data_IF_202430578317
#
_entry.id   IF_202430578317
#
_cell.length_a   1.000
_cell.length_b   1.000
_cell.length_c   1.000
_cell.angle_alpha   90.00
_cell.angle_beta   90.00
_cell.angle_gamma   90.00
#
_symmetry.space_group_name_H-M   'P 1'
#
loop_
_entity.id
_entity.type
_entity.pdbx_description
1 polymer ?
#
# COMPACT_ATOMS: atom_id res chain seq x y z
N UNK A 1 3.55 -19.24 4.26
CA UNK A 1 2.34 -17.77 3.78
C UNK A 1 1.35 -17.63 4.78
N UNK A 2 1.44 -16.20 5.31
CA UNK A 2 0.01 -15.85 6.32
C UNK A 2 -1.54 -16.44 5.99
N UNK A 3 -1.53 -17.20 6.96
CA UNK A 3 -2.86 -17.92 6.37
C UNK A 3 -3.83 -16.66 7.64
N UNK A 4 -5.17 -16.53 6.66
CA UNK A 4 -5.64 -16.10 7.44
C UNK A 4 -7.12 -16.50 7.43
N UNK A 5 -8.00 -16.79 8.66
CA UNK A 5 -9.26 -17.39 9.23
C UNK A 5 -10.12 -16.43 9.68
N UNK A 6 -11.48 -17.09 9.00
CA UNK A 6 -11.93 -16.10 9.84
C UNK A 6 -12.84 -16.95 10.75
N UNK A 7 -12.13 -15.97 12.29
CA UNK A 7 -12.66 -16.79 13.44
C UNK A 7 -14.29 -16.13 14.08
N UNK A 8 -15.00 -16.70 14.59
CA UNK A 8 -16.23 -16.45 15.34
C UNK A 8 -17.41 -15.64 14.23
N UNK A 9 -17.14 -16.28 12.87
CA UNK A 9 -18.03 -15.51 11.78
C UNK A 9 -17.80 -13.99 11.90
N UNK A 10 -16.52 -13.19 12.72
CA UNK A 10 -16.41 -12.19 12.17
C UNK A 10 -15.44 -12.07 11.16
N UNK A 11 -16.34 -11.79 9.37
CA UNK A 11 -15.85 -11.49 8.00
C UNK A 11 -14.53 -9.81 8.07
N UNK A 12 -15.51 -8.97 9.05
CA UNK A 12 -15.06 -7.57 8.87
C UNK A 12 -13.10 -7.61 9.44
N UNK A 13 -13.04 -8.22 10.45
CA UNK A 13 -11.76 -8.75 10.80
C UNK A 13 -10.98 -9.32 10.08
N UNK A 14 -11.11 -10.30 9.36
CA UNK A 14 -10.95 -11.46 8.85
C UNK A 14 -10.14 -10.75 7.96
N UNK A 15 -10.83 -9.69 6.86
CA UNK A 15 -10.59 -8.51 6.28
C UNK A 15 -9.99 -7.33 6.76
N UNK A 16 -9.87 -6.94 7.24
CA UNK A 16 -8.78 -5.95 8.19
C UNK A 16 -7.63 -6.47 8.31
N UNK A 17 -7.34 -7.67 8.97
CA UNK A 17 -6.37 -8.46 9.17
C UNK A 17 -5.40 -8.66 7.46
N UNK A 18 -6.42 -9.18 6.72
CA UNK A 18 -5.82 -9.27 5.04
C UNK A 18 -5.05 -7.86 4.54
N UNK A 19 -6.28 -6.83 4.72
CA UNK A 19 -5.52 -5.90 4.01
C UNK A 19 -4.49 -5.18 4.79
N UNK A 20 -4.17 -5.70 6.24
CA UNK A 20 -2.91 -4.88 6.60
C UNK A 20 -1.64 -5.92 6.49
N UNK A 21 -1.73 -7.31 5.99
CA UNK A 21 -1.28 -8.42 5.62
C UNK A 21 -0.60 -7.83 4.08
N UNK A 22 -1.58 -7.86 2.77
CA UNK A 22 -1.43 -7.30 2.08
C UNK A 22 -0.89 -5.88 1.83
N UNK A 23 -0.76 -4.86 2.56
CA UNK A 23 -0.54 -3.68 2.37
C UNK A 23 1.14 -4.27 2.91
N UNK A 24 1.51 -4.78 3.79
CA UNK A 24 3.07 -5.00 4.49
C UNK A 24 3.77 -6.05 3.49
N UNK A 25 3.24 -6.46 2.90
CA UNK A 25 3.47 -7.94 1.73
C UNK A 25 3.97 -6.43 1.09
N UNK A 26 3.32 -5.58 -0.01
CA UNK A 26 3.30 -4.60 -1.06
C UNK A 26 4.35 -4.02 -0.51
N UNK A 27 4.47 -3.34 0.96
CA UNK A 27 5.63 -2.50 1.15
C UNK A 27 7.07 -2.99 1.31
N UNK A 28 6.92 -4.41 2.00
CA UNK A 28 8.23 -5.11 1.42
C UNK A 28 8.94 -5.25 0.52
N UNK A 29 7.76 -5.77 -0.64
CA UNK A 29 8.32 -5.85 -2.37
C UNK A 29 8.99 -4.74 -2.64
N UNK A 30 8.62 -3.81 -2.34
CA UNK A 30 8.48 -2.11 -3.11
C UNK A 30 9.98 -1.45 -2.52
N UNK A 31 10.11 -1.75 -1.36
CA UNK A 31 11.50 -1.53 -1.01
C UNK A 31 12.52 -1.99 -1.47
N UNK A 32 12.26 -3.49 -1.73
CA UNK A 32 13.43 -4.25 -2.46
C UNK A 32 13.41 -3.80 -3.78
N UNK A 33 12.35 -3.45 -4.61
CA UNK A 33 12.20 -2.67 -6.05
C UNK A 33 13.15 -1.71 -5.93
N UNK A 34 12.69 -0.74 -5.11
CA UNK A 34 13.40 0.62 -4.77
C UNK A 34 14.84 0.46 -4.68
N UNK A 35 15.17 -0.32 -4.04
CA UNK A 35 16.91 -0.66 -3.88
C UNK A 35 17.51 -0.72 -5.39
N UNK A 36 16.95 -2.18 -6.07
CA UNK A 36 17.21 -2.44 -7.48
C UNK A 36 17.17 -1.69 -8.60
N UNK A 37 15.68 -0.20 -8.36
CA UNK A 37 15.55 0.49 -9.35
C UNK A 37 15.35 1.67 -8.65
N UNK A 38 16.68 2.40 -8.63
CA UNK A 38 16.19 3.29 -7.47
C UNK A 38 15.25 4.91 -8.54
N UNK A 39 15.62 4.80 -9.84
CA UNK A 39 14.80 5.56 -10.49
C UNK A 39 13.45 5.67 -10.28
N UNK A 40 12.44 4.19 -9.66
CA UNK A 40 11.07 3.90 -9.77
C UNK A 40 10.73 4.73 -8.40
N UNK A 41 11.12 4.70 -7.44
CA UNK A 41 10.94 5.26 -6.42
C UNK A 41 10.78 6.98 -6.44
N UNK A 42 11.92 7.64 -7.36
CA UNK A 42 11.55 8.65 -8.07
C UNK A 42 10.41 9.40 -8.33
N UNK A 43 10.27 8.51 -9.61
CA UNK A 43 8.77 8.38 -10.08
C UNK A 43 7.55 8.42 -9.32
N UNK A 44 7.77 7.31 -8.66
CA UNK A 44 6.81 6.88 -7.47
C UNK A 44 6.67 8.07 -6.66
N UNK A 45 7.22 8.84 -5.80
CA UNK A 45 7.15 10.34 -5.10
C UNK A 45 6.64 11.37 -6.13
N UNK A 46 6.92 11.49 -7.13
CA UNK A 46 6.52 12.67 -8.14
C UNK A 46 4.88 12.54 -8.59
N UNK A 47 5.24 11.27 -8.41
CA UNK A 47 3.13 10.87 -8.91
C UNK A 47 2.49 11.26 -7.92
N UNK A 48 3.08 10.39 -6.55
CA UNK A 48 2.00 11.02 -5.37
C UNK A 48 2.23 12.42 -4.81
N UNK A 49 3.38 13.07 -5.13
CA UNK A 49 2.70 14.78 -5.21
C UNK A 49 1.86 14.89 -5.83
N UNK A 50 2.22 14.50 -7.26
CA UNK A 50 1.39 15.16 -8.55
C UNK A 50 -0.62 14.82 -7.83
N UNK A 51 -0.37 13.84 -7.22
CA UNK A 51 -1.69 13.39 -6.68
C UNK A 51 -2.35 13.87 -5.49
N UNK A 52 -1.75 14.33 -4.39
CA UNK A 52 -1.65 15.27 -3.30
C UNK A 52 -1.83 17.11 -3.96
N UNK A 53 -1.25 17.13 -4.76
CA UNK A 53 -1.44 18.61 -5.80
C UNK A 53 -2.94 19.13 -5.96
N UNK A 54 -3.66 17.52 -7.45
CA UNK A 54 -4.69 17.65 -7.60
C UNK A 54 -5.74 17.38 -6.54
N UNK A 55 -5.37 16.70 -5.84
CA UNK A 55 -6.69 16.69 -4.61
C UNK A 55 -6.83 17.73 -3.70
N UNK A 56 -5.48 18.93 -3.47
CA UNK A 56 -5.60 20.41 -2.54
C UNK A 56 -6.43 21.22 -3.95
N UNK A 57 -5.65 20.73 -5.41
CA UNK A 57 -6.39 21.58 -6.51
C UNK A 57 -8.32 21.81 -6.69
N UNK A 58 -8.56 20.11 -6.52
CA UNK A 58 -10.40 19.87 -6.05
C UNK A 58 -10.91 20.16 -4.91
N UNK A 59 -10.40 20.88 -3.80
CA UNK A 59 -10.89 21.03 -2.78
C UNK A 59 -11.17 22.83 -2.60
N UNK A 60 -10.23 23.36 -3.44
CA UNK A 60 -10.52 24.77 -3.70
C UNK A 60 -11.33 25.07 -5.01
#
# INVERSE_FOLDING_TARGET
MPKIEVKDGDLELALRKFKRVASETKRSFLKHEYHLRKGVKRREKEKAARKRLQKKHRMY
#
